data_IF_552870473654
#
_entry.id   IF_552870473654
#
_cell.length_a   1.000
_cell.length_b   1.000
_cell.length_c   1.000
_cell.angle_alpha   90.00
_cell.angle_beta   90.00
_cell.angle_gamma   90.00
#
_symmetry.space_group_name_H-M   'P 1'
#
loop_
_entity.id
_entity.type
_entity.pdbx_description
1 polymer ?
#
# COMPACT_ATOMS: atom_id res chain seq x y z
N UNK A 1 -12.69 -23.15 11.10
CA UNK A 1 -12.48 -24.14 12.04
C UNK A 1 -13.75 -25.12 11.77
N UNK A 2 -13.34 -26.26 11.43
CA UNK A 2 -14.69 -27.83 11.57
C UNK A 2 -14.86 -27.80 13.09
N UNK A 3 -15.51 -28.60 13.38
CA UNK A 3 -15.87 -29.29 14.47
C UNK A 3 -14.91 -29.72 15.50
N UNK A 4 -13.85 -30.16 15.31
CA UNK A 4 -12.80 -29.99 15.59
C UNK A 4 -11.58 -29.24 16.15
N UNK A 5 -12.38 -28.24 15.75
CA UNK A 5 -11.07 -27.29 15.82
C UNK A 5 -9.86 -27.03 14.83
N UNK A 6 -9.77 -28.07 14.03
CA UNK A 6 -8.91 -27.99 12.75
C UNK A 6 -8.84 -26.93 11.68
N UNK A 7 -7.66 -26.34 11.47
CA UNK A 7 -7.79 -25.27 10.13
C UNK A 7 -7.56 -26.03 8.93
N UNK A 8 -8.59 -26.18 8.25
CA UNK A 8 -8.69 -27.22 6.83
C UNK A 8 -7.96 -25.26 5.72
N UNK A 9 -7.22 -25.37 4.36
CA UNK A 9 -6.60 -24.63 4.05
C UNK A 9 -7.58 -25.05 2.82
N UNK A 10 -8.59 -24.29 2.09
CA UNK A 10 -9.25 -24.55 1.22
C UNK A 10 -8.32 -23.36 0.21
N UNK A 11 -7.81 -23.91 -1.16
CA UNK A 11 -7.68 -22.74 -2.60
C UNK A 11 -8.66 -22.68 -3.28
N UNK A 12 -8.48 -21.84 -3.68
CA UNK A 12 -10.01 -21.82 -5.34
C UNK A 12 -9.03 -20.86 -6.52
N UNK A 13 -8.99 -21.49 -8.11
CA UNK A 13 -8.60 -21.19 -8.14
C UNK A 13 -6.89 -21.59 -8.87
N UNK A 14 -6.48 -21.20 -10.39
CA UNK A 14 -5.26 -21.64 -10.77
C UNK A 14 -4.13 -20.88 -10.28
N UNK A 15 -2.56 -21.75 -9.30
CA UNK A 15 -1.45 -21.13 -9.11
C UNK A 15 -1.06 -19.52 -9.70
N UNK A 16 -1.04 -18.66 -9.62
CA UNK A 16 -0.46 -17.80 -10.25
C UNK A 16 1.22 -17.55 -9.31
N UNK A 17 2.13 -17.77 -9.90
CA UNK A 17 3.35 -17.36 -9.61
C UNK A 17 3.79 -16.55 -8.92
N UNK A 18 2.96 -14.93 -9.55
CA UNK A 18 2.72 -13.88 -8.80
C UNK A 18 2.33 -13.57 -7.36
N UNK A 19 1.53 -14.75 -6.86
CA UNK A 19 0.59 -14.62 -5.82
C UNK A 19 0.99 -15.68 -4.99
N UNK A 20 1.66 -15.56 -4.12
CA UNK A 20 1.87 -16.49 -2.62
C UNK A 20 1.06 -15.76 -1.63
N UNK A 21 -0.02 -16.71 -1.16
CA UNK A 21 -0.79 -16.38 -0.50
C UNK A 21 -0.31 -17.96 0.81
N UNK A 22 0.71 -18.07 0.45
CA UNK A 22 0.52 -19.90 1.24
C UNK A 22 1.29 -18.86 2.79
N UNK A 23 2.15 -17.90 2.72
CA UNK A 23 2.65 -17.63 4.04
C UNK A 23 2.50 -16.68 4.52
N UNK A 24 2.14 -16.27 6.16
CA UNK A 24 1.33 -14.76 6.23
C UNK A 24 2.99 -14.01 6.84
N UNK A 25 2.10 -12.47 6.64
CA UNK A 25 3.35 -11.76 6.95
C UNK A 25 4.40 -11.32 5.72
N UNK A 26 4.51 -12.10 4.39
CA UNK A 26 5.16 -11.68 3.38
C UNK A 26 3.92 -11.08 2.53
N UNK A 27 4.41 -10.22 1.74
CA UNK A 27 3.47 -9.64 0.31
C UNK A 27 3.36 -10.74 -0.23
N UNK A 28 1.31 -10.82 -0.62
CA UNK A 28 0.97 -11.87 -1.54
C UNK A 28 1.74 -11.80 -2.82
N UNK A 29 1.48 -10.35 -3.84
CA UNK A 29 2.05 -9.88 -5.15
C UNK A 29 3.66 -9.97 -4.75
N UNK A 30 3.99 -10.35 -5.88
CA UNK A 30 5.42 -11.24 -5.79
C UNK A 30 6.41 -10.03 -6.67
N UNK A 31 5.52 -9.66 -7.89
CA UNK A 31 6.14 -8.43 -8.85
C UNK A 31 4.63 -7.57 -9.29
N UNK A 32 5.02 -6.47 -9.65
CA UNK A 32 4.48 -5.50 -10.50
C UNK A 32 3.35 -5.92 -11.42
N UNK A 33 2.11 -5.43 -10.98
CA UNK A 33 1.28 -5.90 -12.32
C UNK A 33 0.44 -4.70 -13.00
N UNK A 34 -0.05 -5.13 -13.79
CA UNK A 34 -0.98 -3.27 -14.18
C UNK A 34 -2.18 -3.96 -14.94
N UNK A 35 -3.34 -4.03 -14.49
CA UNK A 35 -4.57 -4.12 -15.01
C UNK A 35 -4.95 -2.99 -15.88
N UNK A 36 -5.88 -3.25 -17.31
CA UNK A 36 -6.28 -2.33 -18.03
C UNK A 36 -7.16 -2.24 -17.98
N UNK A 37 -7.90 -1.36 -17.61
CA UNK A 37 -9.46 -1.25 -18.21
C UNK A 37 -9.73 -0.14 -19.10
N UNK A 38 -10.99 -0.18 -19.87
CA UNK A 38 -11.64 0.75 -20.99
C UNK A 38 -12.64 1.20 -20.24
N UNK A 39 -12.61 3.00 -20.37
CA UNK A 39 -13.52 3.64 -19.51
C UNK A 39 -14.88 3.90 -21.13
N UNK A 40 -14.08 4.19 -22.34
CA UNK A 40 -14.47 4.28 -23.25
C UNK A 40 -13.56 4.58 -24.17
N UNK A 41 -14.02 4.94 -25.49
CA UNK A 41 -12.77 4.69 -26.94
C UNK A 41 -11.41 5.51 -26.50
N UNK A 42 -10.83 6.12 -25.61
CA UNK A 42 -10.31 7.14 -25.54
C UNK A 42 -9.78 7.13 -24.39
N UNK A 43 -10.07 6.73 -23.13
CA UNK A 43 -9.93 6.20 -21.92
C UNK A 43 -9.75 5.33 -21.28
N UNK A 44 -8.56 4.89 -20.66
CA UNK A 44 -8.52 3.98 -19.67
C UNK A 44 -8.16 3.66 -18.65
N UNK A 45 -8.50 3.41 -17.41
CA UNK A 45 -7.87 3.20 -15.98
C UNK A 45 -6.48 1.94 -16.16
N UNK A 46 -6.07 1.99 -15.51
CA UNK A 46 -4.77 1.48 -15.02
C UNK A 46 -4.52 1.02 -13.63
N UNK A 47 -5.09 0.39 -12.76
CA UNK A 47 -4.62 -0.10 -11.78
C UNK A 47 -3.06 -0.88 -11.66
N UNK A 48 -1.88 -0.25 -11.03
CA UNK A 48 -0.91 -1.02 -10.82
C UNK A 48 -1.03 -1.87 -9.23
N UNK A 49 -0.86 -3.17 -9.39
CA UNK A 49 -0.90 -3.76 -8.19
C UNK A 49 0.85 -4.16 -7.82
N UNK A 50 1.12 -3.80 -6.50
CA UNK A 50 1.84 -3.90 -6.22
C UNK A 50 2.63 -4.92 -5.01
N UNK A 51 3.65 -5.52 -5.02
CA UNK A 51 4.21 -5.91 -3.75
C UNK A 51 4.47 -5.07 -2.74
N UNK A 52 3.89 -5.80 -1.11
CA UNK A 52 3.25 -4.89 -0.62
C UNK A 52 4.82 -4.51 0.29
N UNK A 53 5.10 -3.52 1.49
CA UNK A 53 6.48 -3.14 1.95
C UNK A 53 5.43 -3.61 3.53
N UNK A 54 7.16 -3.84 4.41
CA UNK A 54 6.42 -4.17 5.81
C UNK A 54 6.50 -5.99 5.41
N UNK A 55 7.51 -6.13 4.74
CA UNK A 55 7.81 -8.14 4.80
C UNK A 55 8.32 -8.38 5.80
N UNK A 56 8.11 -9.63 6.33
CA UNK A 56 8.52 -10.19 7.64
C UNK A 56 9.99 -11.05 7.36
N UNK A 57 9.99 -10.92 5.89
CA UNK A 57 11.81 -10.88 5.09
C UNK A 57 12.78 -9.99 5.37
N UNK A 58 12.03 -9.18 6.21
CA UNK A 58 13.19 -7.69 6.45
C UNK A 58 13.33 -6.89 5.36
N UNK A 59 13.91 -5.64 5.98
CA UNK A 59 13.70 -4.15 5.49
C UNK A 59 14.69 -4.61 3.87
N UNK A 60 15.74 -5.53 3.90
CA UNK A 60 16.30 -5.67 2.45
C UNK A 60 15.10 -6.38 1.12
N UNK A 61 14.29 -6.79 1.85
CA UNK A 61 13.07 -7.69 0.39
C UNK A 61 12.30 -6.14 0.59
N UNK A 62 12.17 -5.69 1.48
CA UNK A 62 11.34 -4.20 1.20
C UNK A 62 12.23 -3.07 0.25
N UNK A 63 13.15 -2.65 0.44
CA UNK A 63 14.09 -2.32 -0.63
C UNK A 63 13.82 -3.06 -2.15
N UNK A 64 14.25 -4.02 -1.81
CA UNK A 64 13.79 -4.65 -3.32
C UNK A 64 12.44 -4.26 -4.17
N UNK A 65 11.14 -4.79 -3.10
CA UNK A 65 10.02 -4.20 -3.75
C UNK A 65 10.30 -3.44 -3.88
N UNK A 66 10.09 -2.36 -3.08
CA UNK A 66 10.26 -0.73 -3.66
C UNK A 66 10.92 -0.55 -4.20
N UNK A 67 12.10 -0.88 -5.05
CA UNK A 67 12.76 -0.61 -6.38
C UNK A 67 12.22 -1.43 -7.49
N UNK A 68 11.47 -2.08 -7.64
CA UNK A 68 10.63 -2.50 -8.43
C UNK A 68 9.60 -1.81 -8.67
N UNK A 69 8.79 -1.16 -7.25
CA UNK A 69 7.94 -0.22 -7.64
C UNK A 69 8.31 1.15 -8.68
N UNK A 70 9.62 1.62 -8.00
CA UNK A 70 9.46 2.59 -8.54
C UNK A 70 10.30 2.59 -10.24
N UNK A 71 11.10 1.18 -10.33
CA UNK A 71 11.17 0.86 -11.93
C UNK A 71 9.65 0.82 -12.88
N UNK A 72 8.70 0.09 -11.55
CA UNK A 72 7.78 -0.30 -12.84
C UNK A 72 6.80 1.22 -13.28
N UNK A 73 6.75 2.29 -12.04
CA UNK A 73 6.11 3.73 -12.28
C UNK A 73 6.64 3.86 -12.88
N UNK A 74 8.05 4.40 -13.48
CA UNK A 74 9.02 5.02 -13.90
C UNK A 74 8.55 5.08 -15.22
N UNK A 75 8.06 4.38 -15.80
CA UNK A 75 7.54 4.10 -17.12
C UNK A 75 6.32 5.01 -17.51
N UNK A 76 5.62 6.08 -16.45
CA UNK A 76 4.65 6.66 -16.84
C UNK A 76 5.02 8.06 -16.66
N UNK A 77 4.11 8.70 -17.37
CA UNK A 77 4.29 10.24 -17.12
C UNK A 77 3.47 10.77 -16.06
N UNK A 78 2.82 10.28 -16.25
CA UNK A 78 1.97 10.61 -14.79
C UNK A 78 1.14 9.73 -13.79
N UNK A 79 0.82 9.68 -12.58
CA UNK A 79 0.50 8.87 -11.49
C UNK A 79 -0.55 9.85 -10.77
N UNK A 80 -1.73 9.28 -11.78
CA UNK A 80 -2.91 9.76 -11.00
C UNK A 80 -3.37 10.03 -9.46
N UNK A 81 -2.84 8.79 -9.06
CA UNK A 81 -3.45 8.39 -7.66
C UNK A 81 -2.68 6.92 -7.02
N UNK A 82 -2.11 7.44 -5.83
CA UNK A 82 -1.24 7.05 -5.10
C UNK A 82 -2.23 6.18 -3.86
N UNK A 83 -2.63 4.91 -3.95
CA UNK A 83 -3.78 4.42 -2.38
C UNK A 83 -2.50 3.97 -1.76
N UNK A 84 -2.72 4.04 -0.43
CA UNK A 84 -1.97 3.17 0.75
C UNK A 84 -2.41 2.58 1.60
N UNK A 85 -2.82 1.40 1.51
CA UNK A 85 -3.41 0.31 1.94
C UNK A 85 -3.13 0.13 3.61
N UNK A 86 -3.67 0.62 4.42
CA UNK A 86 -3.32 0.54 6.20
C UNK A 86 -4.87 -0.61 6.94
N UNK A 87 -4.21 -1.26 7.86
CA UNK A 87 -5.09 -1.56 8.67
C UNK A 87 -5.19 -1.10 9.70
N UNK A 88 -6.75 -0.40 9.97
CA UNK A 88 -6.94 0.37 11.07
C UNK A 88 -6.74 0.08 13.04
N UNK A 89 -5.90 -0.83 12.87
CA UNK A 89 -5.65 -1.55 14.01
C UNK A 89 -4.27 -1.70 14.10
N UNK A 90 -3.87 -0.96 13.91
CA UNK A 90 -1.72 -1.23 13.58
C UNK A 90 -1.25 0.28 13.92
N UNK A 91 -1.16 0.11 15.15
CA UNK A 91 -0.50 1.33 16.08
C UNK A 91 1.13 0.91 15.73
N UNK A 92 1.70 0.11 15.08
CA UNK A 92 3.03 -0.11 14.45
C UNK A 92 3.59 0.40 13.32
N UNK A 93 2.80 1.85 13.13
CA UNK A 93 2.73 2.43 11.89
C UNK A 93 4.72 2.29 11.21
N UNK A 94 5.54 2.59 12.13
CA UNK A 94 6.59 3.16 12.21
C UNK A 94 7.98 2.89 10.93
N UNK A 95 7.31 1.36 10.43
CA UNK A 95 8.41 0.96 9.39
C UNK A 95 7.38 1.17 7.99
N UNK A 96 6.35 1.48 8.13
CA UNK A 96 5.70 0.86 6.87
C UNK A 96 5.78 2.23 6.64
N UNK A 97 5.48 3.47 7.26
CA UNK A 97 5.18 4.80 6.77
C UNK A 97 6.59 5.07 6.96
N UNK A 98 7.79 5.23 7.31
CA UNK A 98 9.08 5.78 7.53
C UNK A 98 9.56 5.45 6.21
N UNK A 99 9.29 3.78 5.53
CA UNK A 99 9.92 3.72 4.20
C UNK A 99 8.81 4.09 3.19
N UNK A 100 7.68 3.18 3.27
CA UNK A 100 6.78 3.93 2.01
C UNK A 100 6.43 5.37 1.26
N UNK A 101 6.18 6.29 2.76
CA UNK A 101 5.73 7.97 2.16
C UNK A 101 7.20 8.60 1.92
N UNK A 102 8.39 8.33 3.21
CA UNK A 102 9.77 9.72 2.69
C UNK A 102 10.46 8.91 1.62
N UNK A 103 10.69 7.34 1.47
CA UNK A 103 10.94 6.84 0.06
C UNK A 103 10.48 7.31 -1.23
N UNK A 104 9.46 7.26 -1.40
CA UNK A 104 8.59 7.34 -2.35
C UNK A 104 8.04 8.99 -2.51
N UNK A 105 8.73 9.54 -1.54
CA UNK A 105 8.26 11.15 -1.95
C UNK A 105 10.22 11.68 -2.33
N UNK A 106 11.00 10.75 -1.67
CA UNK A 106 12.31 11.30 -2.45
C UNK A 106 12.32 11.10 -3.87
N UNK A 107 11.77 9.58 -4.77
CA UNK A 107 12.57 9.50 -5.52
C UNK A 107 11.04 9.94 -6.71
N UNK A 108 9.79 10.25 -5.86
CA UNK A 108 9.04 11.14 -7.00
C UNK A 108 8.90 12.54 -6.80
N UNK A 109 8.33 13.78 -7.86
CA UNK A 109 8.16 15.09 -7.62
C UNK A 109 7.05 15.04 -6.56
N UNK A 110 7.73 16.19 -5.98
CA UNK A 110 7.01 16.94 -4.65
C UNK A 110 5.35 16.75 -5.07
N UNK A 111 4.64 17.13 -6.18
CA UNK A 111 3.33 17.31 -6.50
C UNK A 111 2.97 15.62 -6.27
N UNK A 112 3.58 15.03 -6.16
CA UNK A 112 3.05 13.15 -6.28
C UNK A 112 2.14 13.11 -4.71
N UNK A 113 2.52 14.19 -3.70
CA UNK A 113 2.08 14.40 -2.43
C UNK A 113 0.16 14.18 -2.69
N UNK A 114 -0.05 15.09 -3.00
CA UNK A 114 -1.29 15.72 -3.55
C UNK A 114 -2.59 14.55 -4.38
N UNK A 115 -2.10 12.99 -5.02
CA UNK A 115 -2.42 12.44 -5.55
C UNK A 115 -2.67 11.42 -4.09
N UNK A 116 -1.63 11.45 -3.04
CA UNK A 116 -1.69 10.23 -2.37
C UNK A 116 -3.01 10.09 -1.44
N UNK A 117 -3.59 8.57 -2.00
CA UNK A 117 -4.80 8.70 -0.59
C UNK A 117 -4.23 7.57 0.30
N UNK A 118 -5.02 7.46 2.02
CA UNK A 118 -4.73 6.92 2.74
C UNK A 118 -5.68 6.09 2.83
N UNK A 119 -5.99 4.24 2.78
CA UNK A 119 -7.76 3.47 2.12
C UNK A 119 -7.19 2.68 3.91
N UNK A 120 -7.75 2.67 4.56
CA UNK A 120 -7.85 1.41 6.16
C UNK A 120 -8.71 -0.01 5.33
N UNK A 121 -8.52 -0.66 5.14
CA UNK A 121 -8.76 -2.14 4.74
C UNK A 121 -8.92 -2.73 6.12
N UNK A 122 -9.59 -3.93 5.92
CA UNK A 122 -10.02 -4.48 7.25
C UNK A 122 -11.02 -3.73 8.27
N UNK A 123 -11.99 -2.93 8.21
CA UNK A 123 -11.90 -2.11 9.22
C UNK A 123 -13.57 -2.23 9.76
N UNK A 124 -13.91 -3.51 9.54
CA UNK A 124 -15.32 -3.51 9.97
C UNK A 124 -15.55 -3.69 11.44
N UNK A 125 -14.22 -4.36 12.23
CA UNK A 125 -14.11 -3.87 13.60
C UNK A 125 -14.03 -2.59 14.02
N UNK A 126 -13.69 -1.59 13.21
CA UNK A 126 -13.53 0.19 13.26
C UNK A 126 -15.02 0.42 12.96
N UNK A 127 -15.92 0.03 12.43
CA UNK A 127 -17.17 0.77 11.97
C UNK A 127 -16.66 1.08 10.45
N UNK A 128 -16.06 0.61 9.88
CA UNK A 128 -15.16 1.56 8.71
C UNK A 128 -14.33 2.62 9.07
N UNK A 129 -13.82 3.20 10.22
CA UNK A 129 -13.06 4.25 10.88
C UNK A 129 -11.38 3.57 10.95
N UNK A 130 -10.63 4.46 10.46
CA UNK A 130 -9.48 4.86 10.82
C UNK A 130 -8.82 3.80 11.56
N UNK A 131 -9.70 3.98 13.09
CA UNK A 131 -9.67 3.70 14.25
C UNK A 131 -8.23 3.99 14.67
N UNK A 132 -6.93 3.28 15.38
CA UNK A 132 -5.53 3.69 16.02
C UNK A 132 -4.81 4.24 15.41
N UNK A 133 -4.91 3.83 14.02
CA UNK A 133 -3.91 3.64 13.10
C UNK A 133 -3.94 5.46 12.81
N UNK A 134 -4.80 6.17 12.60
CA UNK A 134 -5.03 7.35 12.03
C UNK A 134 -4.30 8.41 13.20
N UNK A 135 -4.62 8.52 14.35
CA UNK A 135 -3.69 9.10 15.22
C UNK A 135 -1.74 9.53 14.93
N UNK A 136 -1.74 7.94 14.73
CA UNK A 136 -0.19 7.76 14.56
C UNK A 136 0.28 8.17 13.16
N UNK A 137 -0.44 7.63 12.28
CA UNK A 137 -0.38 8.46 10.59
C UNK A 137 0.08 10.05 10.74
N UNK A 138 -1.00 10.28 11.19
CA UNK A 138 -1.28 11.84 11.67
C UNK A 138 0.20 12.60 12.01
N UNK A 139 0.59 12.03 13.46
CA UNK A 139 2.08 12.30 13.86
C UNK A 139 3.11 11.75 13.13
N UNK A 140 3.31 10.66 12.05
CA UNK A 140 4.07 10.73 11.21
C UNK A 140 4.36 11.65 10.03
N UNK A 141 3.01 12.08 9.48
CA UNK A 141 2.84 13.32 8.99
C UNK A 141 3.23 14.27 9.02
N UNK A 142 3.00 14.81 10.52
CA UNK A 142 3.30 16.21 11.13
C UNK A 142 4.87 16.07 10.98
N UNK A 143 5.68 15.14 11.40
CA UNK A 143 7.02 14.83 11.79
C UNK A 143 7.55 15.15 10.55
N UNK A 144 6.71 14.43 9.11
CA UNK A 144 7.49 14.49 7.56
C UNK A 144 7.49 16.09 7.25
N UNK A 145 6.51 16.92 7.64
CA UNK A 145 6.58 18.15 7.40
C UNK A 145 7.31 19.22 8.08
N UNK A 146 7.47 18.55 9.01
CA UNK A 146 8.36 19.53 9.96
C UNK A 146 10.17 19.54 9.29
N UNK A 147 10.60 18.41 8.86
CA UNK A 147 11.54 17.81 8.26
C UNK A 147 12.12 17.96 6.69
N UNK A 148 11.05 18.01 6.12
CA UNK A 148 11.16 18.44 4.79
C UNK A 148 9.87 19.11 4.27
N UNK A 149 8.89 20.22 4.78
CA UNK A 149 8.17 21.11 4.55
C UNK A 149 6.94 20.18 3.44
N UNK A 150 7.03 18.99 3.31
CA UNK A 150 6.10 18.57 2.62
C UNK A 150 4.97 17.78 3.33
N UNK A 151 3.49 18.85 2.93
CA UNK A 151 2.31 18.85 3.82
C UNK A 151 1.62 17.79 3.28
N UNK A 152 1.30 16.53 3.64
CA UNK A 152 -0.06 15.35 3.06
C UNK A 152 -1.02 15.71 4.12
N UNK A 153 -2.61 15.89 3.81
CA UNK A 153 -3.74 16.03 3.92
C UNK A 153 -4.18 14.87 4.09
N UNK A 154 -5.08 14.44 5.29
CA UNK A 154 -5.82 13.45 6.31
C UNK A 154 -7.06 13.48 5.91
N UNK A 155 -7.66 15.19 5.46
CA UNK A 155 -9.28 15.08 5.53
C UNK A 155 -9.81 14.66 4.61
N UNK A 156 -11.39 13.69 4.46
CA UNK A 156 -12.24 13.01 4.29
C UNK A 156 -12.71 13.95 2.58
N UNK A 157 -12.29 14.97 2.61
CA UNK A 157 -12.96 16.61 1.43
C UNK A 157 -12.10 16.41 0.28
N UNK A 158 -10.41 15.97 0.73
CA UNK A 158 -9.79 16.25 -0.64
C UNK A 158 -9.80 15.09 -1.38
#
# INVERSE_FOLDING_TARGET
MDEDFETNKIKIGDPDSNELTEKEGISATQGCKSYVFPVDNDRFIRLIDTPGIGDTRGIKKDKENFGEILRHISHYEHLNGIFILLKPNNARLNVVFKYCIQELLTHLHKSAKDNIVFCFTNARSTFYRPGDTLPTLRQQLSNLNERSGVEIKTDRNT
#
